data_IF_150419592360
#
_entry.id   IF_150419592360
#
_cell.length_a   1.000
_cell.length_b   1.000
_cell.length_c   1.000
_cell.angle_alpha   90.00
_cell.angle_beta   90.00
_cell.angle_gamma   90.00
#
_symmetry.space_group_name_H-M   'P 1'
#
loop_
_entity.id
_entity.type
_entity.pdbx_description
1 polymer ?
#
# COMPACT_ATOMS: atom_id res chain seq x y z
N UNK A 1 -62.80 14.32 -31.96
CA UNK A 1 -62.30 14.32 -30.18
C UNK A 1 -62.69 13.34 -29.55
N UNK A 2 -63.66 12.25 -29.75
CA UNK A 2 -63.96 11.12 -29.09
C UNK A 2 -63.06 9.79 -29.07
N UNK A 3 -62.06 10.01 -30.45
CA UNK A 3 -61.33 9.21 -30.59
C UNK A 3 -59.57 9.63 -30.33
N UNK A 4 -59.41 10.81 -29.99
CA UNK A 4 -58.42 10.87 -29.22
C UNK A 4 -58.22 10.57 -27.84
N UNK A 5 -59.80 10.79 -26.74
CA UNK A 5 -59.69 10.45 -25.92
C UNK A 5 -59.20 9.08 -25.52
N UNK A 6 -59.97 8.16 -26.23
CA UNK A 6 -59.94 6.38 -26.41
C UNK A 6 -58.15 6.08 -26.57
N UNK A 7 -57.59 6.39 -27.57
CA UNK A 7 -56.09 6.44 -27.98
C UNK A 7 -55.46 7.06 -27.01
N UNK A 8 -55.44 8.07 -25.90
CA UNK A 8 -54.78 8.43 -25.02
C UNK A 8 -54.57 7.44 -23.60
N UNK A 9 -55.68 7.10 -23.14
CA UNK A 9 -56.65 6.00 -22.00
C UNK A 9 -55.52 5.06 -22.07
N UNK A 10 -55.40 4.52 -23.64
CA UNK A 10 -55.22 3.08 -24.19
C UNK A 10 -53.58 3.09 -24.01
N UNK A 11 -52.89 4.26 -24.20
CA UNK A 11 -51.76 4.40 -24.07
C UNK A 11 -50.92 4.70 -22.52
N UNK A 12 -51.64 5.36 -21.51
CA UNK A 12 -51.35 5.48 -20.63
C UNK A 12 -51.46 4.21 -19.22
N UNK A 13 -52.38 3.17 -19.68
CA UNK A 13 -52.89 2.45 -19.38
C UNK A 13 -51.93 1.27 -19.65
N UNK A 14 -51.42 1.22 -20.65
CA UNK A 14 -49.57 0.31 -21.18
C UNK A 14 -48.74 0.72 -20.49
N UNK A 15 -48.71 2.27 -20.05
CA UNK A 15 -47.79 2.57 -19.55
C UNK A 15 -47.53 2.44 -18.42
N UNK A 16 -48.77 2.38 -17.41
CA UNK A 16 -48.88 2.10 -16.12
C UNK A 16 -48.28 0.58 -16.38
N UNK A 17 -49.01 -0.49 -16.75
CA UNK A 17 -48.71 -1.78 -16.66
C UNK A 17 -46.85 -1.77 -16.82
N UNK A 18 -46.34 -0.73 -17.97
CA UNK A 18 -44.85 -1.46 -18.14
C UNK A 18 -44.11 -0.70 -16.60
N UNK A 19 -44.79 0.39 -15.88
CA UNK A 19 -43.80 0.39 -14.59
C UNK A 19 -44.03 -0.41 -13.52
N UNK A 20 -45.51 -1.07 -13.56
CA UNK A 20 -45.76 -2.03 -12.62
C UNK A 20 -44.70 -3.26 -12.87
N UNK A 21 -44.85 -3.71 -14.10
CA UNK A 21 -43.41 -4.81 -14.33
C UNK A 21 -42.31 -4.84 -13.57
N UNK A 22 -41.96 -3.08 -13.21
CA UNK A 22 -40.52 -3.28 -12.87
C UNK A 22 -40.15 -2.95 -11.29
N UNK A 23 -41.32 -3.16 -10.49
CA UNK A 23 -41.14 -3.57 -9.12
C UNK A 23 -40.94 -5.08 -8.74
N UNK A 24 -41.94 -6.38 -9.26
CA UNK A 24 -41.63 -7.36 -8.91
C UNK A 24 -40.48 -7.69 -9.55
N UNK A 25 -39.55 -7.45 -10.27
CA UNK A 25 -38.08 -7.39 -11.08
C UNK A 25 -37.26 -6.81 -10.68
N UNK A 26 -37.69 -5.38 -9.83
CA UNK A 26 -36.42 -5.30 -8.94
C UNK A 26 -36.13 -5.84 -7.30
N UNK A 27 -37.17 -6.35 -6.93
CA UNK A 27 -37.52 -7.17 -6.03
C UNK A 27 -36.49 -8.77 -6.19
N UNK A 28 -36.62 -9.25 -7.31
CA UNK A 28 -36.09 -10.12 -7.85
C UNK A 28 -34.74 -10.05 -8.28
N UNK A 29 -34.05 -8.78 -8.78
CA UNK A 29 -32.98 -8.47 -9.04
C UNK A 29 -31.91 -7.73 -7.61
N UNK A 30 -32.83 -7.33 -6.62
CA UNK A 30 -32.27 -6.88 -5.02
C UNK A 30 -31.94 -8.71 -4.68
N UNK A 31 -32.80 -9.26 -4.76
CA UNK A 31 -32.38 -10.67 -3.66
C UNK A 31 -31.39 -11.78 -4.43
N UNK A 32 -31.38 -11.24 -5.98
CA UNK A 32 -30.45 -12.33 -6.88
C UNK A 32 -29.18 -11.65 -6.97
N UNK A 33 -28.98 -10.35 -6.37
CA UNK A 33 -27.42 -9.63 -6.08
C UNK A 33 -27.24 -8.99 -5.05
N UNK A 34 -27.90 -9.42 -3.60
CA UNK A 34 -27.58 -9.96 -2.17
C UNK A 34 -27.62 -11.29 -2.24
N UNK A 35 -27.97 -12.26 -2.97
CA UNK A 35 -27.53 -13.88 -3.28
C UNK A 35 -26.02 -14.12 -3.59
N UNK A 36 -25.84 -12.87 -5.12
CA UNK A 36 -25.05 -13.06 -5.58
C UNK A 36 -23.76 -12.37 -5.06
N UNK A 37 -23.93 -11.58 -3.89
CA UNK A 37 -22.65 -11.17 -2.96
C UNK A 37 -23.14 -11.60 -2.15
N UNK A 38 -23.49 -12.47 -1.31
CA UNK A 38 -23.55 -13.67 -0.31
C UNK A 38 -22.74 -14.65 -0.70
N UNK A 39 -23.18 -15.30 -2.04
CA UNK A 39 -22.06 -16.42 -2.67
C UNK A 39 -20.62 -16.03 -2.63
N UNK A 40 -20.51 -14.92 -3.12
CA UNK A 40 -19.20 -14.18 -3.14
C UNK A 40 -18.50 -14.29 -2.07
N UNK A 41 -18.88 -13.49 -1.23
CA UNK A 41 -18.64 -13.87 0.14
C UNK A 41 -18.13 -15.26 0.39
N UNK A 42 -18.68 -16.39 0.02
CA UNK A 42 -18.75 -18.16 0.20
C UNK A 42 -17.50 -18.43 -0.31
N UNK A 43 -17.54 -18.00 -1.89
CA UNK A 43 -16.33 -18.06 -2.90
C UNK A 43 -14.65 -17.94 -2.54
N UNK A 44 -14.91 -16.44 -1.70
CA UNK A 44 -13.89 -16.13 -1.37
C UNK A 44 -13.72 -16.44 0.47
N UNK A 45 -15.04 -17.26 1.12
CA UNK A 45 -14.31 -17.93 1.77
C UNK A 45 -13.50 -19.12 1.98
N UNK A 46 -12.12 -18.47 2.71
CA UNK A 46 -10.68 -19.16 2.66
C UNK A 46 -11.33 -20.73 3.23
N UNK A 47 -10.76 -22.01 2.18
CA UNK A 47 -10.77 -22.91 2.24
C UNK A 47 -10.06 -23.15 3.62
N UNK A 48 -9.95 -23.77 4.86
CA UNK A 48 -9.37 -24.60 5.63
C UNK A 48 -8.29 -25.31 4.57
N UNK A 49 -7.62 -24.75 4.54
CA UNK A 49 -5.72 -25.73 3.74
C UNK A 49 -5.88 -26.81 4.86
N UNK A 50 -6.35 -28.39 4.63
CA UNK A 50 -5.81 -29.01 4.96
C UNK A 50 -4.11 -29.50 4.70
N UNK A 51 -3.61 -28.99 5.36
CA UNK A 51 -1.88 -29.16 5.17
C UNK A 51 -2.14 -30.59 5.69
N UNK A 52 -1.79 -31.47 4.64
CA UNK A 52 -1.23 -32.80 4.57
C UNK A 52 -0.26 -33.19 3.22
N UNK A 53 1.34 -33.02 3.21
CA UNK A 53 2.52 -33.72 3.12
C UNK A 53 3.02 -32.90 2.52
N UNK A 54 3.89 -32.62 3.27
CA UNK A 54 5.61 -32.71 3.05
C UNK A 54 6.49 -31.68 1.85
N UNK A 55 6.01 -30.70 2.56
CA UNK A 55 7.64 -29.80 1.94
C UNK A 55 8.34 -29.51 3.12
N UNK A 56 9.73 -29.51 3.62
CA UNK A 56 10.20 -29.06 4.93
C UNK A 56 10.03 -27.80 4.96
N UNK A 57 9.61 -27.32 5.85
CA UNK A 57 9.45 -25.91 6.53
C UNK A 57 10.82 -25.46 6.57
N UNK A 58 11.42 -24.87 5.97
CA UNK A 58 12.94 -24.12 6.29
C UNK A 58 11.94 -22.62 7.16
N UNK A 59 12.18 -22.78 8.30
CA UNK A 59 11.78 -21.67 9.16
C UNK A 59 12.53 -20.27 8.61
N UNK A 60 11.63 -19.19 8.20
CA UNK A 60 12.30 -18.24 7.98
C UNK A 60 12.94 -17.89 9.29
N UNK A 61 13.93 -17.69 9.68
CA UNK A 61 14.65 -17.28 10.84
C UNK A 61 14.05 -15.62 11.26
N UNK A 62 13.79 -15.22 12.01
CA UNK A 62 12.97 -14.20 12.95
C UNK A 62 14.38 -13.16 12.55
N UNK A 63 14.36 -11.94 12.14
CA UNK A 63 15.94 -10.86 12.65
C UNK A 63 16.06 -11.02 13.74
N UNK A 64 17.96 -11.50 14.16
CA UNK A 64 17.85 -11.73 15.01
C UNK A 64 18.16 -10.13 16.18
N UNK A 65 17.98 -10.32 17.33
CA UNK A 65 17.22 -9.05 18.30
C UNK A 65 18.19 -8.15 18.35
N UNK A 66 19.55 -8.17 17.38
CA UNK A 66 20.50 -6.80 17.65
C UNK A 66 20.14 -5.71 16.18
N UNK A 67 19.51 -6.56 15.73
CA UNK A 67 19.04 -5.32 14.25
C UNK A 67 17.79 -4.68 14.46
N UNK A 68 17.41 -4.66 16.13
CA UNK A 68 16.29 -3.95 16.33
C UNK A 68 16.50 -2.20 16.94
N UNK A 69 17.58 -2.20 16.78
CA UNK A 69 18.39 -0.79 17.60
C UNK A 69 17.57 0.37 16.59
N UNK A 70 16.56 1.20 17.17
CA UNK A 70 16.49 2.47 16.79
C UNK A 70 17.49 3.41 16.68
N UNK A 71 18.90 3.16 15.92
CA UNK A 71 20.10 4.05 15.35
C UNK A 71 20.52 4.36 14.69
N UNK A 72 20.87 5.65 14.18
CA UNK A 72 20.64 6.39 12.86
C UNK A 72 21.87 5.23 12.48
N UNK A 73 21.42 4.54 11.05
CA UNK A 73 22.57 4.51 10.29
C UNK A 73 23.52 4.98 10.01
N UNK A 74 24.70 4.96 9.71
CA UNK A 74 26.38 5.95 9.66
C UNK A 74 26.96 5.43 8.27
N UNK A 75 25.86 6.85 7.33
CA UNK A 75 26.61 6.41 6.30
C UNK A 75 26.89 7.73 5.54
N UNK A 76 27.85 8.25 4.99
CA UNK A 76 28.39 9.33 3.96
C UNK A 76 27.49 9.68 2.98
N UNK A 77 26.58 10.53 2.60
CA UNK A 77 25.75 10.64 1.46
C UNK A 77 26.56 10.82 0.37
N UNK A 78 26.89 10.48 -0.88
CA UNK A 78 27.66 11.62 -1.82
C UNK A 78 27.09 13.06 -1.77
N UNK A 79 28.10 13.96 -2.53
CA UNK A 79 27.45 15.40 -2.99
C UNK A 79 26.20 16.23 -3.43
N UNK A 80 26.72 14.67 -4.60
CA UNK A 80 25.21 15.05 -5.40
C UNK A 80 24.60 13.43 -5.21
N UNK A 81 23.66 13.40 -5.48
CA UNK A 81 22.56 12.27 -5.44
C UNK A 81 21.61 12.20 -6.43
N UNK A 82 21.46 11.52 -7.22
CA UNK A 82 20.43 11.78 -8.32
C UNK A 82 19.39 11.72 -7.88
N UNK A 83 18.51 12.59 -8.30
CA UNK A 83 16.80 12.64 -7.51
C UNK A 83 15.74 12.50 -8.06
N UNK A 84 14.43 11.39 -7.65
CA UNK A 84 13.87 10.65 -8.62
C UNK A 84 12.37 11.90 -8.62
N UNK A 85 12.41 12.32 -10.18
CA UNK A 85 10.80 12.76 -10.59
C UNK A 85 9.99 12.55 -9.69
N UNK A 86 9.45 13.67 -8.84
CA UNK A 86 8.40 13.72 -7.93
C UNK A 86 7.24 13.59 -8.94
N UNK A 87 5.70 12.81 -8.18
CA UNK A 87 5.08 13.11 -8.81
C UNK A 87 3.65 13.62 -8.42
N UNK A 88 4.28 13.46 -7.02
CA UNK A 88 2.85 13.66 -5.60
C UNK A 88 2.07 12.76 -5.72
N UNK A 89 2.32 11.98 -5.85
CA UNK A 89 1.20 10.69 -5.66
C UNK A 89 1.44 9.78 -4.68
N UNK A 90 2.80 9.63 -3.86
CA UNK A 90 2.73 8.57 -3.00
C UNK A 90 2.10 7.25 -2.64
N UNK A 91 2.10 6.70 -4.14
CA UNK A 91 1.36 5.67 -4.55
C UNK A 91 2.16 3.84 -3.91
N UNK A 92 3.87 4.23 -3.91
CA UNK A 92 4.57 3.23 -3.89
C UNK A 92 5.32 2.99 -2.37
N UNK A 93 4.61 1.73 -2.07
CA UNK A 93 4.11 1.48 -0.80
C UNK A 93 5.91 0.54 -0.09
N UNK A 94 6.21 0.58 0.76
CA UNK A 94 7.40 0.46 1.58
C UNK A 94 6.89 -1.14 2.62
N UNK A 95 7.90 -2.29 2.34
CA UNK A 95 7.68 -3.06 3.07
C UNK A 95 8.63 -3.47 4.02
N UNK A 96 7.67 -4.65 5.10
CA UNK A 96 8.71 -4.52 6.16
C UNK A 96 8.63 -3.88 7.43
N UNK A 97 7.90 -2.60 7.17
CA UNK A 97 7.73 -1.65 8.37
C UNK A 97 7.47 -1.78 9.31
N UNK A 98 6.84 -3.20 9.45
CA UNK A 98 6.68 -3.81 11.00
C UNK A 98 7.98 -3.70 11.93
N UNK A 99 9.25 -4.65 10.92
CA UNK A 99 10.42 -4.44 11.84
C UNK A 99 10.90 -3.41 12.54
N UNK A 100 10.67 -2.03 11.76
CA UNK A 100 11.35 -0.35 12.17
C UNK A 100 9.90 0.10 12.41
N UNK A 101 8.93 -0.01 13.17
CA UNK A 101 8.35 0.71 13.83
C UNK A 101 8.84 2.01 15.07
N UNK A 102 10.00 1.32 15.38
CA UNK A 102 10.13 2.05 16.55
C UNK A 102 11.37 3.24 16.14
N UNK A 103 11.94 2.82 14.67
CA UNK A 103 12.54 3.91 13.75
C UNK A 103 12.03 5.18 13.39
N UNK A 104 10.68 4.66 12.73
CA UNK A 104 9.59 5.21 12.13
C UNK A 104 8.77 6.18 13.25
N UNK A 105 8.83 6.20 14.45
CA UNK A 105 8.08 6.40 15.48
C UNK A 105 9.10 7.80 15.90
N UNK A 106 10.48 6.93 16.30
CA UNK A 106 11.07 7.63 16.40
C UNK A 106 11.72 9.51 15.55
N UNK A 107 11.33 9.06 13.93
CA UNK A 107 11.37 9.92 12.98
C UNK A 107 9.85 11.02 12.94
N UNK A 108 9.05 10.53 13.51
CA UNK A 108 7.68 11.21 13.73
C UNK A 108 7.61 11.76 15.43
N UNK A 109 8.41 11.25 16.03
CA UNK A 109 8.60 11.76 17.82
C UNK A 109 9.68 13.20 17.55
N UNK A 110 10.74 12.83 16.93
CA UNK A 110 11.52 13.75 16.76
C UNK A 110 11.23 15.22 15.37
N UNK A 111 9.86 15.37 15.04
CA UNK A 111 9.66 15.79 14.13
C UNK A 111 8.77 17.09 15.06
N UNK A 112 7.61 15.84 15.52
CA UNK A 112 6.88 16.96 16.15
C UNK A 112 7.53 17.62 17.85
N UNK A 113 8.34 16.99 18.06
CA UNK A 113 9.40 17.82 19.65
C UNK A 113 9.77 19.52 18.54
N UNK A 114 10.37 19.28 17.52
CA UNK A 114 10.88 20.49 16.94
C UNK A 114 10.16 21.28 15.96
N UNK A 115 8.58 20.80 15.96
CA UNK A 115 7.59 21.89 15.20
C UNK A 115 6.57 21.62 15.60
N UNK A 116 5.37 22.62 15.61
CA UNK A 116 4.31 23.04 16.14
C UNK A 116 3.09 22.25 15.51
N UNK A 117 3.31 21.72 14.47
CA UNK A 117 2.38 21.06 13.51
C UNK A 117 3.06 19.35 13.73
N UNK A 118 1.48 18.54 14.25
CA UNK A 118 2.15 17.14 14.05
C UNK A 118 1.74 16.88 12.42
N UNK A 119 1.86 17.26 11.63
CA UNK A 119 1.59 17.17 9.85
C UNK A 119 3.02 17.21 9.74
N UNK A 120 3.40 15.81 9.43
CA UNK A 120 5.05 15.80 8.99
C UNK A 120 4.66 16.14 7.03
N UNK A 121 5.66 17.32 6.59
CA UNK A 121 5.81 17.30 5.13
C UNK A 121 6.25 15.98 4.73
N UNK A 122 6.42 16.22 2.99
CA UNK A 122 6.85 15.03 2.56
C UNK A 122 9.24 15.54 3.00
N UNK A 123 9.32 13.85 3.46
CA UNK A 123 10.60 13.51 3.76
C UNK A 123 11.44 13.53 2.50
N UNK A 124 12.97 13.48 2.55
CA UNK A 124 13.86 12.85 2.00
C UNK A 124 13.85 11.44 2.63
N UNK A 125 14.09 10.39 1.44
CA UNK A 125 14.10 9.11 1.33
C UNK A 125 15.00 8.65 0.44
N UNK A 126 16.10 7.89 1.46
CA UNK A 126 17.36 7.12 0.26
C UNK A 126 17.01 5.46 0.40
N UNK A 127 16.96 5.36 -1.23
CA UNK A 127 16.71 4.21 -1.65
C UNK A 127 18.63 3.84 -1.74
N UNK A 128 18.80 2.33 -1.48
CA UNK A 128 20.18 2.30 -0.67
C UNK A 128 20.10 0.83 -1.22
N UNK A 129 20.91 0.36 -2.43
CA UNK A 129 21.24 -1.10 -2.91
C UNK A 129 22.32 -2.18 -1.42
N UNK A 130 21.94 -2.28 -1.25
CA UNK A 130 22.23 -3.63 -0.37
C UNK A 130 23.10 -5.15 -0.71
N UNK A 131 24.22 -4.82 -0.92
CA UNK A 131 24.32 -6.38 -2.05
C UNK A 131 24.96 -7.27 -1.07
N UNK A 132 24.83 -6.79 0.70
CA UNK A 132 25.57 -7.67 1.72
C UNK A 132 24.30 -7.87 2.34
N UNK A 133 22.95 -7.93 2.17
CA UNK A 133 21.94 -8.18 2.69
C UNK A 133 22.13 -9.79 3.14
N UNK A 134 21.66 -10.55 3.90
CA UNK A 134 22.07 -11.82 4.47
C UNK A 134 20.53 -12.64 4.04
N UNK A 135 19.21 -11.96 3.67
CA UNK A 135 18.05 -12.63 3.14
C UNK A 135 17.69 -12.47 1.77
N UNK A 136 18.60 -11.13 1.11
CA UNK A 136 18.64 -10.75 0.25
C UNK A 136 19.70 -9.86 -1.11
N UNK A 137 20.04 -10.61 -1.36
CA UNK A 137 21.77 -9.72 -2.23
C UNK A 137 21.36 -8.95 -3.23
N UNK A 138 19.89 -8.76 -3.60
CA UNK A 138 19.29 -7.62 -4.17
C UNK A 138 18.52 -6.79 -3.56
N UNK A 139 18.46 -6.61 -2.71
CA UNK A 139 17.56 -5.79 -1.59
C UNK A 139 17.52 -4.19 -1.79
N UNK A 140 16.99 -3.53 -1.69
CA UNK A 140 16.79 -2.20 -1.45
C UNK A 140 16.30 -2.04 0.07
N UNK A 141 16.85 -1.01 0.61
CA UNK A 141 17.26 -0.41 1.95
C UNK A 141 16.21 0.44 1.60
N UNK A 142 15.16 1.57 2.68
CA UNK A 142 14.84 2.36 2.59
C UNK A 142 15.64 3.44 4.06
N UNK A 143 15.82 4.42 3.63
CA UNK A 143 16.55 5.41 4.98
C UNK A 143 15.94 6.57 4.96
N UNK A 144 15.24 7.09 6.21
CA UNK A 144 14.67 8.25 6.35
C UNK A 144 15.43 8.45 7.45
N UNK A 145 16.20 10.23 7.17
CA UNK A 145 16.67 10.76 8.39
C UNK A 145 17.91 9.92 9.18
N UNK A 146 18.39 9.01 7.80
CA UNK A 146 19.59 7.93 8.43
C UNK A 146 18.67 6.64 9.49
N UNK A 147 17.57 6.72 9.69
CA UNK A 147 17.29 5.27 9.87
C UNK A 147 16.60 4.46 8.82
N UNK A 148 16.44 3.30 8.97
CA UNK A 148 16.12 2.15 8.43
C UNK A 148 14.56 2.13 8.57
N UNK A 149 14.05 2.27 7.61
CA UNK A 149 12.56 2.20 7.58
C UNK A 149 11.20 1.30 7.42
N UNK A 150 12.26 0.60 6.54
CA UNK A 150 11.84 -0.42 5.35
C UNK A 150 12.51 -0.64 4.05
N UNK A 151 12.19 -1.84 3.70
CA UNK A 151 12.87 -1.99 1.64
C UNK A 151 11.96 -2.13 1.11
N UNK A 152 12.16 -1.79 -0.34
CA UNK A 152 11.87 -2.41 -1.22
C UNK A 152 10.70 -3.81 -1.50
N UNK A 153 9.83 -4.10 -2.06
CA UNK A 153 9.79 -5.50 -2.22
C UNK A 153 10.54 -6.56 -2.85
N UNK A 154 10.79 -7.75 -3.50
CA UNK A 154 11.72 -8.08 -3.64
C UNK A 154 11.77 -7.86 -4.83
N UNK A 155 10.56 -8.36 -5.77
CA UNK A 155 10.18 -7.37 -7.33
C UNK A 155 10.64 -6.40 -7.66
N UNK A 156 10.71 -5.57 -6.49
CA UNK A 156 10.38 -3.87 -7.14
C UNK A 156 12.04 -3.82 -6.77
N UNK A 157 12.93 -4.27 -5.75
CA UNK A 157 14.30 -4.36 -5.35
C UNK A 157 14.96 -4.39 -6.61
N UNK A 158 14.87 -5.11 -7.35
CA UNK A 158 15.19 -6.37 -8.18
C UNK A 158 15.00 -5.05 -9.74
N UNK A 159 13.43 -5.06 -9.50
CA UNK A 159 13.31 -4.09 -10.89
C UNK A 159 13.93 -2.36 -10.78
N UNK A 160 13.96 -2.14 -9.65
CA UNK A 160 14.96 -0.76 -9.10
C UNK A 160 16.01 -0.81 -9.52
N UNK A 161 16.77 -2.07 -9.09
CA UNK A 161 18.54 -1.94 -9.84
C UNK A 161 17.95 -2.66 -11.45
N UNK A 162 17.37 -2.89 -12.16
CA UNK A 162 17.87 -3.07 -13.63
C UNK A 162 17.53 -1.57 -13.99
N UNK A 163 16.84 -0.65 -13.59
CA UNK A 163 16.22 1.03 -14.01
C UNK A 163 17.89 1.53 -13.30
N UNK A 164 18.53 1.65 -12.23
CA UNK A 164 19.26 2.01 -12.27
C UNK A 164 20.57 1.56 -13.14
N UNK A 165 20.51 0.43 -13.11
CA UNK A 165 21.63 -0.24 -14.64
C UNK A 165 21.23 0.42 -15.62
N UNK A 166 20.32 0.39 -16.22
CA UNK A 166 19.52 1.96 -17.11
C UNK A 166 20.02 3.00 -17.72
N UNK A 167 20.33 3.59 -15.98
CA UNK A 167 20.97 5.08 -16.26
C UNK A 167 21.80 5.13 -15.64
N UNK A 168 22.64 3.65 -16.18
CA UNK A 168 24.86 3.87 -15.43
C UNK A 168 24.87 4.06 -14.30
N UNK A 169 23.50 3.92 -13.03
CA UNK A 169 24.05 4.13 -12.07
C UNK A 169 23.76 3.02 -10.54
N UNK A 170 24.41 1.95 -11.19
CA UNK A 170 24.44 0.57 -11.05
C UNK A 170 24.95 0.77 -9.30
N UNK A 171 24.48 0.59 -8.39
CA UNK A 171 25.22 0.80 -6.38
C UNK A 171 25.10 1.66 -6.53
N UNK A 172 24.68 2.95 -7.05
CA UNK A 172 24.81 4.46 -6.47
C UNK A 172 23.38 4.45 -5.32
N UNK A 173 23.57 5.09 -4.20
CA UNK A 173 22.68 5.39 -3.53
C UNK A 173 21.91 6.82 -4.02
N UNK A 174 20.22 6.65 -4.21
CA UNK A 174 19.68 7.97 -4.93
C UNK A 174 18.15 8.24 -3.80
N UNK A 175 17.78 9.54 -4.18
CA UNK A 175 16.83 9.87 -3.39
C UNK A 175 15.48 10.09 -3.59
N UNK A 176 14.35 9.67 -3.10
CA UNK A 176 12.83 10.23 -3.54
C UNK A 176 12.32 10.87 -2.71
N UNK A 177 11.13 12.04 -2.74
CA UNK A 177 10.25 11.67 -1.37
C UNK A 177 9.23 10.61 -1.16
N UNK A 178 9.47 10.99 0.35
CA UNK A 178 8.40 10.23 1.06
C UNK A 178 7.30 10.95 1.81
N UNK A 179 6.22 10.07 2.39
CA UNK A 179 5.22 10.45 3.41
C UNK A 179 5.35 8.89 4.52
N UNK A 180 5.35 9.56 5.66
CA UNK A 180 5.18 8.66 6.64
C UNK A 180 3.59 8.70 6.99
N UNK A 181 2.69 7.52 6.99
CA UNK A 181 1.20 7.20 7.34
C UNK A 181 0.92 6.70 8.47
N UNK A 182 -0.33 5.85 9.16
CA UNK A 182 -0.74 6.06 10.17
C UNK A 182 -0.28 6.69 11.47
N UNK A 183 0.21 6.14 12.46
CA UNK A 183 0.72 6.40 14.17
C UNK A 183 -0.86 7.51 14.96
N UNK A 184 -1.57 7.18 14.10
CA UNK A 184 -2.94 8.44 14.81
C UNK A 184 -3.48 7.58 16.13
N UNK A 185 -3.80 7.94 16.86
CA UNK A 185 -4.40 7.22 17.59
C UNK A 185 -5.87 6.79 17.26
N UNK A 186 -6.25 5.25 17.02
CA UNK A 186 -7.91 4.48 16.82
C UNK A 186 -8.57 4.67 17.76
N UNK A 187 -9.86 4.22 17.57
CA UNK A 187 -11.16 4.65 18.30
C UNK A 187 -11.33 4.01 19.55
N UNK A 188 -10.30 2.91 19.70
CA UNK A 188 -10.09 1.92 20.71
C UNK A 188 -8.91 2.35 21.94
N UNK A 189 -8.38 3.41 21.56
CA UNK A 189 -7.38 4.03 22.21
C UNK A 189 -5.77 2.70 22.19
N UNK A 190 -5.68 2.36 20.43
CA UNK A 190 -4.31 1.91 20.15
C UNK A 190 -3.92 2.99 19.46
N UNK A 191 -2.23 3.01 18.98
CA UNK A 191 -1.93 3.76 17.96
C UNK A 191 -2.02 2.89 17.08
N UNK A 192 -1.97 3.42 15.38
CA UNK A 192 -2.44 3.07 14.22
C UNK A 192 -0.51 2.56 13.61
N UNK A 193 -0.52 1.58 13.28
CA UNK A 193 1.13 1.15 12.64
C UNK A 193 1.25 2.02 11.85
N UNK A 194 2.35 2.71 12.21
CA UNK A 194 3.15 3.57 10.74
C UNK A 194 3.54 2.99 9.79
N UNK A 195 3.25 4.08 8.65
CA UNK A 195 3.64 2.88 7.04
C UNK A 195 4.12 4.22 6.61
N UNK A 196 4.90 4.04 5.17
CA UNK A 196 5.87 4.79 4.70
C UNK A 196 5.34 4.72 3.13
N UNK A 197 5.21 5.48 2.62
CA UNK A 197 5.01 5.56 0.89
C UNK A 197 6.17 6.30 0.40
N UNK A 198 6.41 6.07 -1.19
CA UNK A 198 8.13 6.87 -1.51
C UNK A 198 6.84 7.46 -2.70
N UNK A 199 7.61 8.62 -3.27
CA UNK A 199 6.92 9.65 -4.50
C UNK A 199 7.91 8.91 -5.94
N UNK A 200 7.39 7.88 -6.31
CA UNK A 200 8.43 7.31 -6.93
C UNK A 200 7.76 6.42 -8.20
N UNK A 201 7.93 6.34 -9.50
CA UNK A 201 7.09 5.55 -10.22
C UNK A 201 7.28 4.30 -10.47
N UNK A 202 6.07 3.67 -9.93
CA UNK A 202 6.07 2.38 -9.68
C UNK A 202 7.09 1.66 -10.55
N UNK A 203 7.53 0.45 -10.13
CA UNK A 203 7.85 -0.74 -11.36
C UNK A 203 7.44 -1.68 -12.12
N UNK A 204 6.82 -1.12 -13.19
CA UNK A 204 6.18 -2.39 -14.27
C UNK A 204 6.67 -3.24 -14.66
#
# INVERSE_FOLDING_TARGET
MKNFVITFIAFFSALILMVTTSTANAILYTIAIVGFLLTLKWLFASHPVHSTANSKSAQIPKPSKEATVSTKNHYTLPGELYEWPQLNEYEFEVVGESYYQPAISRIHEEWVANHESVAIPPLDAHLIPDDNNPYDDKAVRIDINQYTVGHLSRDDARSFRRRLGAKKMTGQITKCKAIITGGHDLANGQQASFGVSLDIKPFG
#
